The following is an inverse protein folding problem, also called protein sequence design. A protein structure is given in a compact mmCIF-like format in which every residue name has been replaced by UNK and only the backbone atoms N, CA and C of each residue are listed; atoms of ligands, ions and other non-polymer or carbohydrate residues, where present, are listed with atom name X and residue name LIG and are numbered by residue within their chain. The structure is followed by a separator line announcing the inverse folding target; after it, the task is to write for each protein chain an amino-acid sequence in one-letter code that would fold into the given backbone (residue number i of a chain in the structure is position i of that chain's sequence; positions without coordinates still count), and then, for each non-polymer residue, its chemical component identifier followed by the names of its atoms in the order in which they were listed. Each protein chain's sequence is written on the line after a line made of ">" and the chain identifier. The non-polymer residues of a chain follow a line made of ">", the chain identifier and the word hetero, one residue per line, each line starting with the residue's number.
data_IF_585773376220
#
_entry.id   IF_585773376220
#
_cell.length_a   1.000
_cell.length_b   1.000
_cell.length_c   1.000
_cell.angle_alpha   90.00
_cell.angle_beta   90.00
_cell.angle_gamma   90.00
#
_symmetry.space_group_name_H-M   'P 1'
#
loop_
_entity.id
_entity.type
_entity.pdbx_description
1 polymer ?
#
# COMPACT_ATOMS: atom_id res chain seq x y z
N UNK A 1 -7.28 27.89 22.00
CA UNK A 1 -8.17 26.97 21.33
C UNK A 1 -7.12 26.60 19.79
N UNK A 2 -7.17 27.36 18.67
CA UNK A 2 -6.67 27.11 17.10
C UNK A 2 -5.32 26.26 17.61
N UNK A 3 -4.17 26.76 18.26
CA UNK A 3 -2.83 26.02 18.67
C UNK A 3 -3.10 24.82 18.82
N UNK A 4 -3.70 24.19 20.05
CA UNK A 4 -3.94 23.27 20.29
C UNK A 4 -4.89 22.08 19.67
N UNK A 5 -5.61 22.72 18.80
CA UNK A 5 -6.04 21.75 17.73
C UNK A 5 -5.84 21.15 16.47
N UNK A 6 -4.45 22.43 16.09
CA UNK A 6 -3.48 22.26 15.01
C UNK A 6 -2.31 21.45 15.65
N UNK A 7 -2.29 21.35 16.99
CA UNK A 7 -1.09 20.99 17.81
C UNK A 7 -1.32 19.21 17.68
N UNK A 8 -2.87 19.13 18.33
CA UNK A 8 -3.34 17.51 18.29
C UNK A 8 -3.65 17.08 16.59
N UNK A 9 -3.98 18.04 15.66
CA UNK A 9 -3.79 16.91 13.99
C UNK A 9 -2.68 16.81 13.60
N UNK A 10 -1.37 17.31 13.90
CA UNK A 10 -0.06 17.18 13.57
C UNK A 10 0.23 15.69 14.85
N UNK A 11 0.17 15.53 15.71
CA UNK A 11 0.54 14.21 16.24
C UNK A 11 -0.56 13.22 16.30
N UNK A 12 -1.38 13.63 15.45
CA UNK A 12 -2.57 12.37 14.77
C UNK A 12 -2.36 11.92 13.32
N UNK A 13 -1.46 13.33 12.84
CA UNK A 13 -1.19 12.43 11.43
C UNK A 13 0.20 11.84 11.59
N UNK A 14 1.49 12.43 12.14
CA UNK A 14 2.16 11.36 13.35
C UNK A 14 1.88 9.90 13.29
N UNK A 15 1.42 9.96 14.38
CA UNK A 15 0.98 8.95 15.00
C UNK A 15 0.30 7.94 13.74
N UNK A 16 -0.42 8.21 12.66
CA UNK A 16 -0.98 7.77 11.73
C UNK A 16 0.42 7.20 10.61
N UNK A 17 1.16 8.60 10.16
CA UNK A 17 2.58 7.88 9.82
C UNK A 17 3.09 6.84 10.36
N UNK A 18 3.23 7.03 11.68
CA UNK A 18 4.19 6.05 12.40
C UNK A 18 3.69 4.33 12.32
N UNK A 19 2.35 4.51 12.28
CA UNK A 19 1.37 3.28 12.32
C UNK A 19 1.42 1.94 10.89
N UNK A 20 1.36 2.90 9.91
CA UNK A 20 1.37 2.33 8.80
C UNK A 20 2.88 2.10 8.05
N UNK A 21 3.93 2.69 8.39
CA UNK A 21 4.98 2.76 8.20
C UNK A 21 5.48 1.47 8.97
N UNK A 22 5.09 1.03 10.10
CA UNK A 22 5.32 0.14 10.60
C UNK A 22 5.22 -1.12 10.02
N UNK A 23 3.67 -1.23 9.50
CA UNK A 23 2.42 -1.98 9.40
C UNK A 23 3.22 -2.69 8.00
N UNK A 24 3.76 -1.24 6.97
CA UNK A 24 4.67 -1.86 5.71
C UNK A 24 5.68 -2.26 6.13
N UNK A 25 6.60 -1.81 6.80
CA UNK A 25 7.79 -2.74 7.18
C UNK A 25 7.68 -4.45 7.86
N UNK A 26 6.66 -4.49 8.70
CA UNK A 26 6.04 -5.72 8.86
C UNK A 26 5.38 -6.60 7.57
N UNK A 27 5.09 -6.17 7.15
CA UNK A 27 4.53 -6.58 5.93
C UNK A 27 5.56 -7.13 5.12
N UNK A 28 6.86 -6.46 4.78
CA UNK A 28 7.90 -6.87 3.90
C UNK A 28 8.66 -7.56 4.93
N UNK A 29 8.43 -8.22 5.83
CA UNK A 29 9.25 -9.05 6.26
C UNK A 29 8.08 -10.73 6.39
N UNK A 30 7.31 -10.71 5.91
CA UNK A 30 6.77 -11.63 5.47
C UNK A 30 7.07 -12.37 4.83
N UNK A 31 7.55 -13.40 4.80
CA UNK A 31 8.16 -14.39 3.78
C UNK A 31 7.00 -14.56 2.80
N UNK A 32 7.31 -14.49 1.68
CA UNK A 32 6.10 -14.91 0.54
C UNK A 32 6.97 -13.65 -0.78
N UNK A 33 6.37 -14.41 -2.26
CA UNK A 33 6.44 -13.87 -3.28
C UNK A 33 5.09 -12.94 -3.64
N UNK A 34 4.16 -11.95 -3.55
CA UNK A 34 3.76 -11.24 -4.17
C UNK A 34 2.77 -11.47 -5.14
N UNK A 35 3.89 -11.85 -6.40
CA UNK A 35 4.34 -11.98 -7.49
C UNK A 35 2.69 -13.60 -7.58
N UNK A 36 3.88 -14.47 -6.73
CA UNK A 36 2.71 -15.74 -6.99
C UNK A 36 1.63 -15.88 -6.44
N UNK A 37 1.23 -15.21 -5.50
CA UNK A 37 -0.14 -15.11 -5.19
C UNK A 37 -0.71 -14.21 -6.19
N UNK A 38 -0.21 -13.15 -6.55
CA UNK A 38 -1.36 -12.42 -7.67
C UNK A 38 -0.81 -12.99 -9.16
N UNK A 39 -0.26 -13.76 -9.57
CA UNK A 39 0.09 -14.15 -10.53
C UNK A 39 0.32 -15.61 -10.39
N UNK A 40 -0.07 -16.57 -10.16
CA UNK A 40 -0.10 -17.87 -9.75
C UNK A 40 -0.03 -19.17 -11.18
N UNK A 41 -0.48 -18.13 -12.18
CA UNK A 41 -0.20 -19.13 -13.42
C UNK A 41 0.93 -18.43 -14.30
N UNK A 42 1.07 -17.46 -13.83
CA UNK A 42 2.53 -16.57 -15.13
C UNK A 42 3.77 -17.08 -14.70
N UNK A 43 4.63 -17.44 -16.11
CA UNK A 43 5.73 -17.87 -16.21
C UNK A 43 7.17 -16.64 -15.54
N UNK A 44 8.07 -17.27 -15.06
CA UNK A 44 8.96 -16.86 -14.41
C UNK A 44 9.26 -14.97 -15.26
N UNK A 45 9.54 -15.07 -16.14
CA UNK A 45 9.72 -13.86 -17.42
C UNK A 45 8.51 -12.90 -16.88
N UNK A 46 7.21 -13.20 -17.10
CA UNK A 46 5.55 -12.56 -16.05
C UNK A 46 6.02 -12.39 -15.29
N UNK A 47 6.14 -13.10 -14.08
CA UNK A 47 6.07 -12.86 -12.98
C UNK A 47 7.54 -11.32 -12.13
N UNK A 48 8.65 -11.30 -13.22
CA UNK A 48 9.61 -10.19 -12.69
C UNK A 48 9.21 -9.04 -13.66
N UNK A 49 8.09 -9.24 -15.15
CA UNK A 49 7.87 -8.01 -15.36
C UNK A 49 6.87 -7.17 -14.71
N UNK A 50 5.84 -8.29 -13.75
CA UNK A 50 4.78 -7.68 -12.36
C UNK A 50 5.49 -7.09 -11.34
N UNK A 51 6.97 -7.52 -11.07
CA UNK A 51 7.12 -7.21 -10.08
C UNK A 51 8.34 -6.03 -9.99
N UNK A 52 8.60 -6.32 -11.04
CA UNK A 52 9.39 -4.10 -11.51
C UNK A 52 7.77 -3.44 -11.66
N UNK A 53 6.75 -3.53 -12.47
CA UNK A 53 6.07 -2.75 -12.21
C UNK A 53 4.67 -2.11 -11.06
N UNK A 54 5.24 -3.42 -9.68
CA UNK A 54 4.55 -3.36 -8.95
C UNK A 54 5.84 -2.50 -7.87
N UNK A 55 6.70 -2.35 -8.20
CA UNK A 55 7.82 -1.57 -7.74
C UNK A 55 8.47 -2.57 -6.49
N UNK A 56 7.99 -3.75 -6.53
CA UNK A 56 8.45 -5.36 -5.22
C UNK A 56 9.98 -4.76 -5.04
N UNK A 57 10.61 -4.88 -6.06
CA UNK A 57 12.36 -4.78 -5.97
C UNK A 57 13.01 -3.63 -5.44
N UNK A 58 12.21 -1.88 -4.94
CA UNK A 58 12.54 -1.27 -4.45
C UNK A 58 12.59 -1.15 -2.62
N UNK A 59 13.14 -0.55 -2.24
CA UNK A 59 13.17 -0.06 -1.06
C UNK A 59 12.47 0.13 -0.15
N UNK A 60 11.99 -0.60 0.62
CA UNK A 60 10.29 -0.09 2.12
C UNK A 60 10.41 1.25 2.10
N UNK A 61 10.90 1.93 2.28
CA UNK A 61 10.79 3.65 1.97
C UNK A 61 10.45 4.26 1.08
N UNK A 62 10.88 3.81 -0.11
CA UNK A 62 10.38 4.06 -1.52
C UNK A 62 8.94 3.92 -1.73
N UNK A 63 8.88 2.17 -1.43
CA UNK A 63 7.21 1.73 -2.09
C UNK A 63 6.13 2.64 -0.58
N UNK A 64 6.93 2.65 0.48
CA UNK A 64 6.03 4.00 1.30
C UNK A 64 5.50 5.08 0.78
N UNK A 65 6.81 5.93 0.38
CA UNK A 65 6.20 6.99 0.08
C UNK A 65 5.64 6.94 -1.17
N UNK A 66 5.54 6.56 -1.97
CA UNK A 66 4.96 6.66 -3.29
C UNK A 66 3.16 5.86 -2.70
N UNK A 67 3.38 4.95 -2.05
CA UNK A 67 1.68 4.94 -1.47
C UNK A 67 1.19 5.92 -0.76
N UNK A 68 1.90 6.64 0.28
CA UNK A 68 1.58 7.20 0.59
C UNK A 68 1.33 8.97 0.00
N UNK A 69 2.27 9.04 -0.98
CA UNK A 69 1.67 9.93 -2.11
C UNK A 69 0.70 9.72 -2.91
N UNK A 70 0.09 8.39 -3.43
CA UNK A 70 -0.82 8.07 -3.64
C UNK A 70 -2.01 8.47 -3.14
N UNK A 71 -2.48 7.92 -1.52
CA UNK A 71 -3.07 8.01 -0.78
C UNK A 71 -3.61 9.27 -0.80
N UNK A 72 -2.80 10.20 -0.34
CA UNK A 72 -3.48 12.15 -0.29
C UNK A 72 -3.63 12.54 -1.60
N UNK A 73 -3.35 11.73 -2.41
CA UNK A 73 -4.25 12.31 -3.44
C UNK A 73 -5.74 11.57 -3.83
N UNK A 74 -5.89 11.22 -3.57
CA UNK A 74 -7.20 10.22 -3.06
C UNK A 74 -7.24 8.86 -3.83
N UNK A 75 -5.95 8.63 -4.00
CA UNK A 75 -5.38 7.28 -5.03
C UNK A 75 -5.35 5.99 -3.74
N UNK A 76 -6.20 5.27 -3.61
CA UNK A 76 -5.80 4.41 -2.22
C UNK A 76 -4.97 3.11 -2.64
N UNK A 77 -4.22 3.22 -4.19
CA UNK A 77 -3.88 2.21 -4.97
C UNK A 77 -4.66 0.86 -5.37
N UNK A 78 -4.21 0.05 -5.80
CA UNK A 78 -4.98 -1.02 -6.42
C UNK A 78 -4.99 -2.26 -5.59
N UNK A 79 -5.87 -3.12 -5.19
CA UNK A 79 -5.79 -4.73 -4.60
C UNK A 79 -5.95 -5.50 -6.23
N UNK A 80 -4.52 -6.31 -5.93
CA UNK A 80 -4.53 -7.36 -7.37
C UNK A 80 -5.34 -8.52 -6.92
N UNK A 81 -6.22 -8.98 -7.48
CA UNK A 81 -6.65 -10.41 -7.47
C UNK A 81 -5.92 -11.60 -8.40
N UNK A 82 -6.60 -12.54 -8.35
CA UNK A 82 -5.92 -13.99 -9.07
C UNK A 82 -6.88 -13.61 -10.83
N UNK A 83 -7.41 -12.84 -11.10
CA UNK A 83 -7.73 -12.51 -12.51
C UNK A 83 -8.38 -11.14 -12.57
N UNK A 84 -7.89 -9.60 -11.59
CA UNK A 84 -8.19 -8.48 -12.24
C UNK A 84 -7.29 -7.40 -11.38
N UNK A 85 -6.86 -6.37 -11.83
CA UNK A 85 -6.44 -5.34 -10.51
C UNK A 85 -7.86 -4.15 -10.40
N UNK A 86 -8.37 -4.28 -9.39
CA UNK A 86 -9.41 -3.24 -8.97
C UNK A 86 -8.85 -2.12 -8.03
N UNK A 87 -9.91 -0.89 -7.78
CA UNK A 87 -9.36 0.19 -7.15
C UNK A 87 -9.60 -0.37 -5.66
N UNK A 88 -8.89 -0.14 -4.69
CA UNK A 88 -9.19 -0.51 -3.22
C UNK A 88 -10.37 0.24 -3.10
N UNK A 89 -10.86 1.44 -2.95
CA UNK A 89 -12.10 2.31 -3.35
C UNK A 89 -13.62 1.33 -3.40
N UNK A 90 -13.21 0.87 -3.99
CA UNK A 90 -14.53 -0.23 -4.94
C UNK A 90 -14.78 -1.46 -3.63
N UNK A 91 -13.86 -1.83 -2.99
CA UNK A 91 -14.07 -2.72 -1.71
C UNK A 91 -14.56 -1.84 -0.41
N UNK A 92 -13.95 -0.73 0.01
CA UNK A 92 -13.82 -0.50 1.24
C UNK A 92 -15.46 0.27 1.73
N UNK A 93 -16.08 1.20 0.54
CA UNK A 93 -17.11 1.53 0.31
C UNK A 93 -17.96 0.77 1.12
N UNK A 94 -18.66 -0.57 0.60
CA UNK A 94 -19.88 -0.97 0.93
C UNK A 94 -19.16 -1.59 2.43
N UNK A 95 -17.96 -1.43 2.94
CA UNK A 95 -18.01 -2.07 4.25
C UNK A 95 -18.64 -1.79 5.33
N UNK A 96 -18.33 -0.04 5.31
CA UNK A 96 -18.73 0.65 6.07
C UNK A 96 -20.52 0.95 5.78
N UNK A 97 -21.19 0.57 5.18
CA UNK A 97 -22.66 0.64 5.39
C UNK A 97 -23.30 -0.44 5.91
#
# INVERSE_FOLDING_TARGET
>A
MAKFILTRLGQLVVVVLVVTFVTAVVMSFIPGDPVAVIAPTADDAQREVIRNDLGLDDPVPVRYASWLGGMVTGDLGNYYTVSSVRPVADQFWPAIR
#
